data_IF_387929944827
#
_entry.id   IF_387929944827
#
_cell.length_a   1.000
_cell.length_b   1.000
_cell.length_c   1.000
_cell.angle_alpha   90.00
_cell.angle_beta   90.00
_cell.angle_gamma   90.00
#
_symmetry.space_group_name_H-M   'P 1'
#
loop_
_entity.id
_entity.type
_entity.pdbx_description
1 polymer ?
#
# COMPACT_ATOMS: atom_id res chain seq x y z
N UNK A 1 32.51 -14.17 -40.21
CA UNK A 1 33.39 -14.30 -38.96
C UNK A 1 32.40 -14.40 -38.00
N UNK A 2 31.66 -15.37 -37.13
CA UNK A 2 30.70 -15.56 -36.44
C UNK A 2 30.66 -14.73 -35.33
N UNK A 3 30.30 -13.89 -34.94
CA UNK A 3 30.41 -13.28 -33.61
C UNK A 3 29.60 -13.90 -32.45
N UNK A 4 30.31 -14.94 -31.53
CA UNK A 4 29.56 -15.50 -30.82
C UNK A 4 29.72 -14.35 -29.61
N UNK A 5 28.32 -14.14 -29.24
CA UNK A 5 27.19 -13.39 -28.32
C UNK A 5 27.81 -14.61 -26.99
N UNK A 6 28.20 -14.10 -26.31
CA UNK A 6 28.59 -14.62 -24.47
C UNK A 6 27.74 -13.83 -24.37
N UNK A 7 26.16 -14.24 -23.98
CA UNK A 7 25.35 -13.91 -22.94
C UNK A 7 26.35 -13.93 -21.39
N UNK A 8 26.96 -12.63 -21.29
CA UNK A 8 27.08 -12.12 -19.88
C UNK A 8 26.12 -12.22 -18.86
N UNK A 9 25.49 -13.85 -18.44
CA UNK A 9 24.47 -14.03 -17.90
C UNK A 9 24.66 -14.97 -16.63
N UNK A 10 24.28 -14.21 -15.42
CA UNK A 10 25.27 -15.36 -13.96
C UNK A 10 26.24 -15.26 -13.71
N UNK A 11 26.93 -13.55 -13.27
CA UNK A 11 27.39 -14.00 -11.93
C UNK A 11 26.63 -13.15 -10.59
N UNK A 12 25.77 -13.68 -10.21
CA UNK A 12 24.82 -13.31 -9.03
C UNK A 12 24.47 -14.37 -8.44
N UNK A 13 23.98 -15.86 -8.82
CA UNK A 13 23.36 -16.76 -7.96
C UNK A 13 23.97 -17.75 -7.12
N UNK A 14 25.36 -17.54 -6.62
CA UNK A 14 25.91 -18.20 -5.41
C UNK A 14 26.33 -17.63 -4.35
N UNK A 15 25.31 -17.08 -3.75
CA UNK A 15 25.88 -16.50 -2.38
C UNK A 15 23.83 -16.73 -1.48
N UNK A 16 24.17 -18.13 -1.50
CA UNK A 16 22.07 -18.04 -0.54
C UNK A 16 22.44 -19.60 0.05
N UNK A 17 23.45 -20.11 0.37
CA UNK A 17 23.38 -21.55 1.14
C UNK A 17 23.65 -20.88 2.59
N UNK A 18 22.90 -20.59 3.33
CA UNK A 18 23.28 -21.16 4.94
C UNK A 18 22.49 -21.22 5.72
N UNK A 19 22.04 -22.93 5.57
CA UNK A 19 20.90 -23.01 6.53
C UNK A 19 21.37 -22.55 8.39
N UNK A 20 19.72 -21.82 8.51
CA UNK A 20 19.43 -21.45 9.93
C UNK A 20 18.09 -21.62 9.79
N UNK A 21 17.20 -22.71 9.76
CA UNK A 21 16.20 -22.76 10.65
C UNK A 21 16.20 -22.45 11.71
N UNK A 22 16.16 -21.02 12.17
CA UNK A 22 15.45 -19.97 12.94
C UNK A 22 13.93 -19.48 12.82
N UNK A 23 12.88 -19.54 13.93
CA UNK A 23 11.75 -19.49 13.28
C UNK A 23 11.83 -17.62 13.41
N UNK A 24 11.55 -17.58 11.78
CA UNK A 24 11.88 -16.24 11.42
C UNK A 24 10.77 -15.22 11.99
N UNK A 25 10.91 -13.94 12.14
CA UNK A 25 10.10 -13.42 12.97
C UNK A 25 9.31 -12.94 11.74
N UNK A 26 7.97 -12.37 11.72
CA UNK A 26 7.19 -11.68 10.75
C UNK A 26 7.80 -10.54 9.83
N UNK A 27 8.79 -10.08 9.85
CA UNK A 27 9.44 -9.06 9.28
C UNK A 27 10.77 -9.54 8.28
N UNK A 28 10.82 -10.96 8.40
CA UNK A 28 12.16 -11.83 7.99
C UNK A 28 11.76 -12.20 6.65
N UNK A 29 10.30 -12.41 6.81
CA UNK A 29 9.47 -12.92 5.46
C UNK A 29 10.22 -12.78 3.93
N UNK A 30 10.17 -13.22 2.83
CA UNK A 30 10.59 -12.27 1.74
C UNK A 30 8.98 -12.10 1.07
N UNK A 31 8.92 -10.95 0.39
CA UNK A 31 8.06 -9.77 0.17
C UNK A 31 6.97 -10.73 -0.40
N UNK A 32 7.61 -11.59 -1.40
CA UNK A 32 6.59 -12.24 -2.24
C UNK A 32 5.09 -13.71 -1.68
N UNK A 33 5.40 -13.79 -0.07
CA UNK A 33 5.12 -14.19 0.38
C UNK A 33 3.94 -13.78 1.40
N UNK A 34 4.33 -12.67 1.75
CA UNK A 34 3.63 -11.26 2.66
C UNK A 34 2.08 -10.84 1.50
N UNK A 35 1.09 -10.74 2.36
CA UNK A 35 0.39 -9.41 1.20
C UNK A 35 0.31 -8.46 1.78
N UNK A 36 -0.12 -7.49 0.79
CA UNK A 36 0.33 -6.02 0.95
C UNK A 36 -1.14 -5.44 0.97
N UNK A 37 -1.80 -4.36 1.82
CA UNK A 37 -2.86 -3.39 1.16
C UNK A 37 -1.93 -2.18 0.54
N UNK A 38 -2.93 -1.60 -0.13
CA UNK A 38 -2.04 -0.61 -0.73
C UNK A 38 -3.63 0.49 -0.57
N UNK A 39 -2.94 1.88 -0.39
CA UNK A 39 -4.72 2.71 -0.57
C UNK A 39 -4.49 3.06 -1.77
N UNK A 40 -5.69 3.86 -2.14
CA UNK A 40 -5.94 4.24 -3.78
C UNK A 40 -5.12 5.91 -3.48
N UNK A 41 -4.76 5.75 -5.20
CA UNK A 41 -3.63 7.13 -4.57
C UNK A 41 -2.06 7.30 -4.52
N UNK A 42 -1.97 5.99 -3.41
CA UNK A 42 -0.66 5.91 -3.18
C UNK A 42 0.27 5.51 -4.53
N UNK A 43 1.97 5.07 -4.25
CA UNK A 43 3.09 4.58 -4.68
C UNK A 43 3.27 5.06 -6.29
N UNK A 44 2.70 6.37 -6.53
CA UNK A 44 2.86 7.00 -8.14
C UNK A 44 4.75 7.52 -8.04
N UNK A 45 4.86 7.41 -9.60
CA UNK A 45 6.23 7.71 -9.41
C UNK A 45 6.64 8.48 -10.87
N UNK A 46 6.99 9.57 -10.82
CA UNK A 46 7.73 10.56 -12.09
C UNK A 46 8.88 10.34 -12.18
N UNK A 47 9.36 9.83 -13.45
CA UNK A 47 10.93 9.91 -13.72
C UNK A 47 10.95 11.16 -15.19
N UNK A 48 11.89 10.98 -15.17
CA UNK A 48 13.00 12.07 -16.20
C UNK A 48 14.55 11.76 -16.38
N UNK A 49 14.69 11.48 -17.37
CA UNK A 49 15.84 10.86 -18.04
C UNK A 49 16.28 10.72 -19.34
N UNK A 50 17.50 11.31 -19.22
CA UNK A 50 18.49 11.05 -20.74
C UNK A 50 19.86 10.40 -21.16
N UNK A 51 19.81 10.09 -21.93
CA UNK A 51 21.05 9.23 -22.70
C UNK A 51 21.27 9.80 -23.79
N UNK A 52 21.93 7.91 -24.08
CA UNK A 52 22.26 7.51 -25.67
C UNK A 52 21.45 6.35 -26.30
N UNK A 53 21.25 6.02 -27.79
CA UNK A 53 20.94 5.13 -27.93
C UNK A 53 21.66 5.00 -29.41
N UNK A 54 21.34 3.38 -29.85
CA UNK A 54 21.90 2.99 -30.94
C UNK A 54 21.16 2.18 -31.95
N UNK A 55 20.51 2.31 -32.96
CA UNK A 55 19.95 1.66 -34.13
C UNK A 55 20.66 0.73 -34.51
N UNK A 56 20.15 -0.42 -35.01
CA UNK A 56 20.40 -1.56 -35.71
C UNK A 56 19.49 -2.05 -36.96
N UNK A 57 20.12 -1.86 -37.97
CA UNK A 57 18.95 -2.46 -39.12
C UNK A 57 19.57 -3.29 -39.46
N UNK A 58 18.42 -4.47 -40.24
CA UNK A 58 18.92 -5.49 -41.04
C UNK A 58 19.74 -5.28 -42.14
N UNK A 59 20.63 -5.88 -42.63
CA UNK A 59 21.46 -5.91 -43.80
C UNK A 59 22.87 -4.85 -43.49
N UNK A 60 22.45 -3.92 -42.55
CA UNK A 60 23.64 -2.61 -42.59
C UNK A 60 24.91 -3.13 -41.02
N UNK A 61 25.97 -3.80 -41.99
CA UNK A 61 26.99 -4.70 -41.20
C UNK A 61 28.27 -3.17 -41.01
N UNK A 62 28.27 -2.04 -41.74
CA UNK A 62 28.71 -1.04 -40.99
C UNK A 62 27.74 0.43 -40.63
N UNK A 63 28.25 1.13 -39.61
CA UNK A 63 29.18 1.79 -39.41
C UNK A 63 29.53 1.08 -37.74
N UNK A 64 30.58 1.49 -37.06
CA UNK A 64 30.90 1.58 -35.53
C UNK A 64 29.92 1.90 -34.64
N UNK A 65 29.35 1.20 -33.28
CA UNK A 65 28.93 1.32 -32.39
C UNK A 65 28.89 2.99 -31.96
N UNK A 66 29.90 3.65 -32.20
CA UNK A 66 30.18 4.99 -31.82
C UNK A 66 29.91 6.03 -32.78
N UNK A 67 29.61 5.57 -33.69
CA UNK A 67 29.03 6.03 -34.79
C UNK A 67 27.21 6.25 -35.13
N UNK A 68 26.63 5.03 -34.49
CA UNK A 68 25.42 4.99 -34.06
C UNK A 68 24.90 6.04 -33.23
N UNK A 69 25.95 6.00 -32.20
CA UNK A 69 25.06 6.61 -30.67
C UNK A 69 24.43 7.91 -31.25
N UNK A 70 23.36 8.35 -30.65
CA UNK A 70 22.44 9.50 -30.89
C UNK A 70 21.35 9.81 -29.60
N UNK A 71 21.18 10.93 -29.23
CA UNK A 71 20.77 11.66 -28.05
C UNK A 71 19.58 10.58 -27.87
N UNK A 72 19.03 10.38 -26.66
CA UNK A 72 17.23 10.15 -26.18
C UNK A 72 17.37 10.67 -24.66
N UNK A 73 16.26 10.96 -25.09
CA UNK A 73 15.60 11.63 -23.65
C UNK A 73 13.85 10.30 -23.35
N UNK A 74 13.72 10.48 -21.83
CA UNK A 74 12.13 10.02 -21.46
C UNK A 74 11.69 10.59 -20.38
N UNK A 75 10.58 10.68 -20.43
CA UNK A 75 9.70 10.95 -19.29
C UNK A 75 9.06 10.25 -19.11
N UNK A 76 9.00 9.45 -17.60
CA UNK A 76 7.96 8.61 -17.45
C UNK A 76 6.84 8.55 -16.21
N UNK A 77 5.71 8.28 -16.32
CA UNK A 77 5.15 8.29 -14.86
C UNK A 77 4.35 6.65 -14.37
N UNK A 78 4.56 6.05 -13.46
CA UNK A 78 4.39 5.24 -13.26
C UNK A 78 3.71 4.77 -11.40
N UNK A 79 3.00 3.27 -11.27
CA UNK A 79 2.62 3.07 -10.22
C UNK A 79 3.12 1.55 -9.94
N UNK A 80 3.48 1.47 -8.63
CA UNK A 80 4.10 0.83 -7.67
C UNK A 80 3.10 0.15 -7.46
N UNK A 81 2.36 -1.53 -7.35
CA UNK A 81 0.94 -1.93 -7.40
C UNK A 81 1.58 -2.92 -5.96
N UNK A 82 2.52 -3.58 -6.17
CA UNK A 82 3.18 -4.08 -4.93
C UNK A 82 4.36 -3.50 -4.67
N UNK A 83 5.14 -3.81 -3.58
CA UNK A 83 6.53 -3.69 -3.47
C UNK A 83 7.54 -3.96 -4.43
N UNK A 84 7.07 -5.20 -5.39
CA UNK A 84 7.73 -6.04 -6.45
C UNK A 84 7.08 -5.62 -7.88
N UNK A 85 6.12 -5.11 -7.84
CA UNK A 85 5.14 -5.06 -9.04
C UNK A 85 4.53 -3.51 -9.52
N UNK A 86 5.30 -2.92 -10.49
CA UNK A 86 4.71 -1.97 -11.12
C UNK A 86 4.00 -1.57 -12.64
N UNK A 87 3.50 -1.25 -13.02
CA UNK A 87 3.27 -0.26 -14.27
C UNK A 87 3.68 1.22 -14.72
N UNK A 88 4.56 1.40 -15.67
CA UNK A 88 4.96 2.69 -16.26
C UNK A 88 4.50 2.91 -17.51
N UNK A 89 3.72 4.34 -17.50
CA UNK A 89 4.00 4.89 -19.20
C UNK A 89 4.85 5.89 -19.26
N UNK A 90 5.92 5.46 -20.57
CA UNK A 90 7.24 5.92 -20.73
C UNK A 90 7.02 6.72 -22.41
N UNK A 91 7.07 8.09 -21.98
CA UNK A 91 7.07 8.60 -23.53
C UNK A 91 8.59 9.26 -23.71
N UNK A 92 9.36 8.71 -25.07
CA UNK A 92 10.93 8.72 -25.06
C UNK A 92 10.48 9.46 -26.36
N UNK A 93 11.83 10.20 -26.59
CA UNK A 93 11.93 10.50 -27.63
C UNK A 93 13.45 10.75 -28.29
N UNK A 94 14.07 11.03 -29.08
CA UNK A 94 15.88 11.31 -29.74
C UNK A 94 15.72 11.59 -31.43
N UNK A 95 17.30 11.61 -31.25
CA UNK A 95 17.83 11.35 -32.90
C UNK A 95 17.83 9.64 -33.04
N UNK A 96 17.73 9.32 -34.42
CA UNK A 96 18.18 7.77 -34.65
C UNK A 96 19.19 7.69 -35.91
N UNK A 97 20.61 7.81 -35.91
CA UNK A 97 21.12 7.39 -36.96
C UNK A 97 21.18 6.32 -37.91
N UNK A 98 20.92 6.45 -38.86
CA UNK A 98 20.67 5.19 -39.79
C UNK A 98 21.51 5.81 -41.00
N UNK A 99 22.34 4.49 -41.42
CA UNK A 99 22.80 4.53 -42.61
C UNK A 99 22.82 3.87 -43.95
N UNK A 100 22.40 4.03 -45.15
CA UNK A 100 22.14 3.82 -45.98
C UNK A 100 23.39 2.79 -47.06
N UNK A 101 23.15 1.81 -47.58
CA UNK A 101 24.09 0.27 -47.88
C UNK A 101 24.71 0.50 -48.48
N UNK A 102 25.51 1.38 -49.48
CA UNK A 102 26.81 1.78 -50.30
C UNK A 102 27.34 2.63 -50.40
N UNK A 103 27.23 4.00 -49.64
CA UNK A 103 27.46 5.29 -49.59
C UNK A 103 28.19 5.46 -48.05
N UNK A 104 27.43 4.91 -47.27
CA UNK A 104 27.75 5.37 -45.82
C UNK A 104 26.84 6.92 -45.89
N UNK A 105 26.19 7.20 -46.43
CA UNK A 105 25.36 8.36 -45.65
C UNK A 105 24.56 8.17 -44.88
N UNK A 106 25.30 8.97 -43.68
CA UNK A 106 24.05 9.17 -42.53
C UNK A 106 22.90 9.45 -42.68
N UNK A 107 22.50 9.08 -42.17
CA UNK A 107 20.40 10.05 -42.05
C UNK A 107 20.04 10.10 -40.81
N UNK A 108 19.72 11.21 -40.75
CA UNK A 108 19.19 11.83 -39.37
C UNK A 108 17.79 11.66 -39.07
N UNK A 109 17.27 10.93 -38.45
CA UNK A 109 15.79 10.51 -38.24
C UNK A 109 15.54 11.36 -36.38
N UNK A 110 14.68 11.58 -36.05
CA UNK A 110 14.12 12.09 -35.02
C UNK A 110 12.92 10.92 -34.51
N UNK A 111 12.55 10.43 -33.76
CA UNK A 111 11.58 9.72 -33.16
C UNK A 111 10.65 10.38 -32.11
N UNK A 112 9.67 9.99 -31.32
CA UNK A 112 8.68 9.92 -30.40
C UNK A 112 8.26 8.93 -30.34
N UNK A 113 8.42 8.22 -29.19
CA UNK A 113 7.61 7.02 -29.06
C UNK A 113 6.75 7.26 -27.85
N UNK A 114 5.83 6.27 -27.09
CA UNK A 114 5.09 6.22 -25.91
C UNK A 114 5.10 4.83 -25.57
N UNK A 115 5.35 3.47 -24.98
CA UNK A 115 5.57 2.38 -23.81
C UNK A 115 4.81 2.67 -22.64
N UNK A 116 4.13 1.15 -22.73
CA UNK A 116 3.80 1.12 -21.40
C UNK A 116 4.72 -0.62 -20.94
N UNK A 117 5.59 -0.40 -19.54
CA UNK A 117 5.68 -0.96 -19.51
C UNK A 117 5.38 -1.66 -18.11
N UNK A 118 5.30 -3.16 -17.95
CA UNK A 118 5.36 -3.61 -16.84
C UNK A 118 6.62 -4.02 -15.87
N UNK A 119 7.06 -3.23 -14.57
CA UNK A 119 8.20 -3.66 -13.98
C UNK A 119 8.30 -4.71 -13.02
N UNK A 120 9.54 -4.95 -12.49
CA UNK A 120 9.59 -5.85 -11.65
C UNK A 120 10.98 -5.98 -10.96
N UNK A 121 10.70 -5.62 -9.31
CA UNK A 121 11.95 -5.38 -8.51
C UNK A 121 12.48 -7.35 -7.65
N UNK A 122 13.17 -7.29 -8.20
CA UNK A 122 14.07 -8.60 -8.13
C UNK A 122 14.12 -8.88 -7.04
N UNK A 123 14.77 -7.66 -6.11
CA UNK A 123 15.22 -6.88 -4.88
C UNK A 123 14.15 -7.36 -3.93
N UNK A 124 13.18 -6.63 -3.79
CA UNK A 124 12.30 -6.48 -3.24
C UNK A 124 11.21 -8.00 -2.99
N UNK A 125 11.27 -8.80 -4.25
CA UNK A 125 10.80 -10.20 -4.29
C UNK A 125 11.41 -11.08 -3.35
N UNK A 126 12.74 -11.23 -3.55
CA UNK A 126 13.12 -12.56 -2.95
C UNK A 126 13.68 -11.98 -1.79
N UNK A 127 13.70 -10.52 -1.33
CA UNK A 127 13.99 -10.05 0.58
C UNK A 127 12.57 -9.55 1.18
N UNK A 128 12.88 -9.58 2.33
CA UNK A 128 11.92 -8.85 3.43
C UNK A 128 11.61 -7.67 2.85
N UNK A 129 10.76 -6.93 2.88
CA UNK A 129 10.09 -5.80 2.70
C UNK A 129 10.71 -4.75 3.15
N UNK A 130 11.26 -3.52 2.68
CA UNK A 130 12.03 -2.24 3.12
C UNK A 130 11.46 -1.50 2.18
N UNK A 131 11.17 -0.09 2.89
CA UNK A 131 10.75 0.86 2.68
C UNK A 131 12.23 1.71 2.27
N UNK A 132 13.04 1.98 3.14
CA UNK A 132 14.03 2.47 3.26
C UNK A 132 15.66 1.71 2.21
N UNK A 133 14.97 1.01 1.23
CA UNK A 133 15.97 0.10 0.49
C UNK A 133 17.28 1.39 -0.06
N UNK A 134 17.85 1.10 -0.54
CA UNK A 134 19.25 1.79 -1.09
C UNK A 134 18.85 1.60 -2.68
N UNK A 135 19.20 -0.09 -2.99
CA UNK A 135 19.26 -0.69 -4.22
C UNK A 135 18.18 -1.31 -4.40
N UNK A 136 18.03 -1.33 -5.79
CA UNK A 136 16.72 -2.13 -6.70
C UNK A 136 17.51 -2.38 -8.24
N UNK A 137 16.89 -3.25 -8.15
CA UNK A 137 16.91 -4.03 -9.75
C UNK A 137 15.74 -4.80 -10.39
N UNK A 138 15.78 -3.74 -11.23
CA UNK A 138 14.34 -3.68 -11.49
C UNK A 138 14.07 -4.12 -13.62
N UNK A 139 14.35 -5.50 -14.04
CA UNK A 139 13.91 -5.78 -15.18
C UNK A 139 12.45 -5.48 -15.78
N UNK A 140 12.29 -5.32 -16.79
CA UNK A 140 11.04 -4.73 -17.12
C UNK A 140 11.03 -5.49 -19.15
N UNK A 141 9.42 -5.35 -18.76
CA UNK A 141 9.11 -5.32 -20.73
C UNK A 141 7.88 -4.82 -21.05
N UNK A 142 7.57 -4.42 -21.88
CA UNK A 142 6.21 -3.25 -22.72
C UNK A 142 6.37 -3.45 -23.92
N UNK A 143 5.39 -2.98 -24.55
CA UNK A 143 4.79 -2.71 -25.65
C UNK A 143 4.58 -1.18 -26.11
N UNK A 144 4.40 -0.48 -26.64
CA UNK A 144 4.56 0.64 -27.27
C UNK A 144 4.30 0.89 -29.03
N UNK A 145 4.22 2.35 -29.12
CA UNK A 145 4.31 2.98 -30.67
C UNK A 145 4.83 3.99 -30.86
N UNK A 146 6.06 3.64 -31.81
CA UNK A 146 7.18 4.90 -32.07
C UNK A 146 6.77 5.50 -33.56
N UNK A 147 6.33 6.59 -33.84
CA UNK A 147 6.58 7.64 -34.70
C UNK A 147 7.93 8.66 -35.05
N UNK A 148 8.36 7.91 -36.17
CA UNK A 148 9.64 8.63 -36.85
C UNK A 148 9.40 10.11 -37.83
N UNK A 149 9.76 10.70 -37.17
CA UNK A 149 9.63 12.06 -37.98
C UNK A 149 10.90 11.79 -39.29
N UNK A 150 10.11 12.95 -40.24
CA UNK A 150 10.99 13.09 -41.43
C UNK A 150 12.15 14.10 -41.52
N UNK A 151 13.15 13.92 -41.68
CA UNK A 151 14.31 14.91 -41.74
C UNK A 151 14.43 15.64 -43.11
N UNK A 152 14.77 16.74 -43.19
CA UNK A 152 14.94 17.83 -44.56
C UNK A 152 15.17 17.29 -45.83
N UNK A 153 14.47 15.47 -46.36
CA UNK A 153 15.13 14.93 -47.55
C UNK A 153 13.03 14.52 -47.73
N UNK A 154 13.26 15.24 -49.42
CA UNK A 154 11.57 15.15 -49.63
C UNK A 154 11.24 13.45 -50.11
N UNK A 155 11.83 12.77 -49.92
CA UNK A 155 11.70 11.07 -50.50
C UNK A 155 11.31 10.34 -48.92
N UNK A 156 11.53 10.83 -48.39
CA UNK A 156 11.66 9.67 -46.95
C UNK A 156 10.29 10.13 -46.26
N UNK A 157 9.29 9.45 -45.67
CA UNK A 157 8.22 9.40 -45.39
C UNK A 157 7.90 8.65 -44.15
N UNK A 158 7.08 9.69 -43.47
CA UNK A 158 7.04 9.05 -42.03
C UNK A 158 6.49 8.03 -41.73
N UNK A 159 6.89 7.43 -40.42
CA UNK A 159 7.27 6.03 -40.71
C UNK A 159 6.24 5.70 -38.98
N UNK A 160 5.85 5.11 -38.85
CA UNK A 160 4.83 4.67 -37.80
C UNK A 160 5.20 3.04 -37.78
N UNK A 161 5.54 2.59 -36.20
CA UNK A 161 5.46 1.21 -35.84
C UNK A 161 5.26 0.76 -34.64
N UNK A 162 4.75 -0.44 -34.01
CA UNK A 162 4.56 -1.15 -33.19
C UNK A 162 5.48 -1.95 -32.47
N UNK A 163 5.91 -1.69 -31.04
CA UNK A 163 7.41 -1.71 -30.34
C UNK A 163 6.81 -2.99 -29.65
N UNK A 164 7.93 -4.17 -29.40
CA UNK A 164 8.16 -4.15 -28.18
C UNK A 164 9.30 -3.86 -27.61
N UNK A 165 9.68 -3.84 -26.30
CA UNK A 165 10.78 -3.47 -25.45
C UNK A 165 10.62 -4.19 -24.45
N UNK A 166 12.10 -4.50 -24.03
CA UNK A 166 12.72 -5.13 -22.98
C UNK A 166 13.74 -4.48 -22.25
N UNK A 167 14.14 -4.23 -21.05
CA UNK A 167 15.07 -3.79 -19.94
C UNK A 167 15.05 -3.83 -18.78
N UNK A 168 16.56 -3.35 -18.17
CA UNK A 168 17.03 -3.23 -16.94
C UNK A 168 17.31 -2.28 -16.58
N UNK A 169 16.28 -2.36 -15.34
CA UNK A 169 16.70 -0.22 -14.08
C UNK A 169 17.74 -0.70 -12.92
N UNK A 170 18.43 0.14 -12.68
CA UNK A 170 18.99 0.22 -11.50
C UNK A 170 18.37 1.20 -10.78
N UNK A 171 18.14 1.37 -9.56
CA UNK A 171 17.68 2.07 -9.07
C UNK A 171 18.21 2.08 -7.45
N UNK A 172 19.14 3.46 -7.20
CA UNK A 172 19.32 4.28 -5.76
C UNK A 172 18.50 5.22 -5.53
N UNK A 173 18.80 5.25 -4.05
CA UNK A 173 17.89 6.07 -3.61
C UNK A 173 18.65 7.10 -2.72
N UNK A 174 18.42 8.00 -2.82
CA UNK A 174 19.55 9.19 -3.08
C UNK A 174 18.11 9.92 -1.73
N UNK A 175 17.30 9.87 -1.65
CA UNK A 175 16.49 10.65 -0.77
C UNK A 175 15.36 10.13 -0.50
N UNK A 176 14.80 10.53 0.16
CA UNK A 176 12.98 9.83 0.87
C UNK A 176 11.52 10.00 -0.70
N UNK A 177 11.97 10.32 -1.38
CA UNK A 177 11.29 10.92 -2.23
C UNK A 177 12.13 10.72 -3.93
N UNK A 178 13.26 10.12 -3.68
CA UNK A 178 14.09 11.28 -5.04
C UNK A 178 15.16 9.50 -5.23
N UNK A 179 15.21 9.23 -6.56
CA UNK A 179 15.90 8.00 -6.77
C UNK A 179 16.77 8.50 -7.78
N UNK A 180 18.30 8.05 -8.05
CA UNK A 180 18.79 7.80 -9.29
C UNK A 180 18.42 6.43 -10.30
N UNK A 181 18.43 6.79 -11.23
CA UNK A 181 17.93 5.60 -12.01
C UNK A 181 19.25 5.16 -13.29
N UNK A 182 19.72 4.01 -13.35
CA UNK A 182 20.68 3.84 -14.58
C UNK A 182 19.54 3.09 -15.38
N UNK A 183 19.18 3.11 -16.52
CA UNK A 183 18.20 2.36 -17.13
C UNK A 183 18.99 1.54 -18.74
N UNK A 184 19.11 0.40 -18.89
CA UNK A 184 19.36 -0.03 -20.03
C UNK A 184 18.17 -0.78 -20.73
N UNK A 185 18.02 -0.26 -22.03
CA UNK A 185 16.70 -0.85 -22.82
C UNK A 185 16.96 -1.13 -24.31
N UNK A 186 16.15 -2.81 -24.81
CA UNK A 186 16.48 -3.01 -26.01
C UNK A 186 15.23 -2.93 -26.96
N UNK A 187 14.44 -1.91 -27.79
CA UNK A 187 13.35 -1.84 -28.37
C UNK A 187 13.66 -2.41 -29.92
N UNK A 188 11.96 -3.44 -30.03
CA UNK A 188 12.12 -3.78 -31.30
C UNK A 188 10.88 -3.24 -31.95
N UNK A 189 11.10 -2.69 -33.60
CA UNK A 189 10.57 -2.17 -34.28
C UNK A 189 9.83 -2.80 -35.08
N UNK A 190 8.74 -3.67 -34.78
CA UNK A 190 8.31 -5.04 -35.42
C UNK A 190 7.17 -5.04 -36.69
N UNK A 191 6.22 -4.29 -36.15
CA UNK A 191 5.27 -4.35 -36.88
C UNK A 191 4.98 -2.69 -37.73
N UNK A 192 5.36 -2.57 -39.05
CA UNK A 192 4.99 -1.40 -39.46
C UNK A 192 3.25 -1.05 -39.80
N UNK A 193 2.86 -0.48 -39.65
CA UNK A 193 0.82 -0.20 -39.67
C UNK A 193 1.28 0.50 -41.55
N UNK A 194 2.12 0.76 -41.76
CA UNK A 194 2.33 0.80 -43.52
C UNK A 194 2.98 0.42 -44.22
N UNK A 195 2.99 -0.44 -44.96
CA UNK A 195 3.60 -1.22 -46.54
C UNK A 195 5.00 0.14 -46.73
N UNK A 196 5.94 0.18 -45.88
CA UNK A 196 7.10 0.79 -46.56
C UNK A 196 8.55 -0.17 -46.43
N UNK A 197 8.18 -1.11 -47.61
CA UNK A 197 8.93 -2.15 -47.91
C UNK A 197 9.84 -1.45 -48.48
N UNK A 198 10.27 -0.05 -49.22
CA UNK A 198 11.40 0.47 -49.60
C UNK A 198 12.51 1.13 -48.20
N UNK A 199 11.91 1.48 -47.38
CA UNK A 199 13.26 2.12 -46.48
C UNK A 199 13.31 1.26 -45.59
N UNK A 200 13.99 0.35 -45.53
CA UNK A 200 14.30 -0.76 -44.49
C UNK A 200 14.16 -0.49 -43.17
N UNK A 201 13.09 -0.36 -42.48
CA UNK A 201 12.71 -0.14 -41.06
C UNK A 201 12.15 -1.13 -40.79
N UNK A 202 11.25 -2.13 -41.61
CA UNK A 202 11.36 -3.41 -40.62
C UNK A 202 12.32 -4.66 -40.37
N UNK A 203 11.80 -4.30 -38.86
CA UNK A 203 12.79 -5.11 -38.34
C UNK A 203 14.13 -4.35 -37.81
N UNK A 204 13.75 -3.12 -37.60
CA UNK A 204 14.98 -2.17 -36.76
C UNK A 204 15.19 -2.63 -35.17
N UNK A 205 16.03 -2.54 -34.39
CA UNK A 205 16.56 -2.66 -33.54
C UNK A 205 17.32 -1.54 -32.36
N UNK A 206 16.81 -0.77 -31.73
CA UNK A 206 17.31 0.03 -31.04
C UNK A 206 17.53 -0.57 -29.28
N UNK A 207 19.24 -0.29 -28.96
CA UNK A 207 19.55 -0.25 -27.89
C UNK A 207 19.57 1.33 -27.41
N UNK A 208 19.29 1.51 -26.41
CA UNK A 208 19.50 2.54 -25.19
C UNK A 208 20.08 2.52 -24.09
N UNK A 209 20.81 3.59 -23.57
CA UNK A 209 21.28 3.89 -22.45
C UNK A 209 20.50 4.74 -21.82
N UNK A 210 20.44 4.98 -20.65
CA UNK A 210 19.85 6.54 -20.06
C UNK A 210 20.08 6.44 -18.81
N UNK A 211 20.02 7.31 -18.00
CA UNK A 211 20.47 7.76 -16.82
C UNK A 211 19.31 9.23 -16.01
N UNK A 212 18.85 8.96 -14.84
CA UNK A 212 17.92 10.13 -14.79
C UNK A 212 17.57 9.63 -13.20
N UNK A 213 16.59 11.00 -12.61
CA UNK A 213 15.58 10.66 -11.79
C UNK A 213 14.27 10.46 -11.74
N UNK A 214 13.85 9.89 -10.92
CA UNK A 214 12.94 9.47 -10.61
C UNK A 214 12.04 9.98 -9.11
N UNK A 215 11.23 10.46 -8.67
CA UNK A 215 10.42 11.36 -7.85
C UNK A 215 9.24 10.64 -7.57
N UNK A 216 9.27 10.35 -6.60
CA UNK A 216 8.07 9.77 -5.67
C UNK A 216 7.07 10.75 -5.51
N UNK A 217 5.67 9.92 -5.47
CA UNK A 217 4.44 11.12 -5.76
C UNK A 217 3.62 10.82 -5.05
N UNK A 218 3.16 11.73 -3.68
CA UNK A 218 2.23 11.27 -2.73
C UNK A 218 2.51 10.38 -1.55
N UNK A 219 1.74 9.77 -1.68
CA UNK A 219 1.98 8.80 0.14
C UNK A 219 2.84 7.12 -0.41
N UNK A 220 3.81 7.30 0.13
CA UNK A 220 4.92 5.96 -0.37
C UNK A 220 5.00 4.90 1.24
N UNK A 221 4.94 3.47 0.17
CA UNK A 221 4.66 2.77 1.58
C UNK A 221 3.62 1.46 1.34
N UNK A 222 3.86 0.10 1.44
CA UNK A 222 2.77 -1.03 1.61
C UNK A 222 2.51 -1.33 3.00
N UNK A 223 1.72 -1.34 3.45
CA UNK A 223 1.00 -2.30 4.29
C UNK A 223 1.03 -3.81 4.61
N UNK A 224 2.18 -4.29 5.41
CA UNK A 224 2.00 -5.76 5.41
C UNK A 224 0.44 -6.18 5.87
N UNK A 225 -0.08 -6.69 5.27
CA UNK A 225 -1.87 -7.21 5.69
C UNK A 225 -0.89 -8.78 6.80
N UNK A 226 -1.19 -9.16 7.69
CA UNK A 226 -1.03 -10.42 8.49
C UNK A 226 -2.16 -11.19 8.07
N UNK A 227 -2.05 -12.40 7.32
CA UNK A 227 -3.30 -12.92 7.16
C UNK A 227 -3.78 -13.62 8.36
N UNK A 228 -5.28 -13.28 8.49
CA UNK A 228 -6.35 -13.80 9.34
C UNK A 228 -5.70 -15.36 9.42
N UNK A 229 -5.05 -16.00 10.72
CA UNK A 229 -4.55 -17.14 11.47
C UNK A 229 -5.81 -17.98 10.83
N UNK A 230 -5.81 -18.76 9.96
CA UNK A 230 -7.33 -19.44 9.71
C UNK A 230 -7.54 -20.86 11.01
N UNK A 231 -6.04 -20.90 12.00
CA UNK A 231 -6.57 -21.48 13.48
C UNK A 231 -7.15 -20.53 13.91
N UNK A 232 -6.94 -19.74 14.31
CA UNK A 232 -7.97 -18.60 14.90
C UNK A 232 -9.10 -18.85 14.65
N UNK A 233 -9.65 -17.90 13.41
CA UNK A 233 -11.01 -18.34 12.84
C UNK A 233 -11.66 -19.27 12.56
N UNK A 234 -11.05 -20.59 12.33
CA UNK A 234 -11.66 -21.76 13.16
C UNK A 234 -11.93 -22.17 14.40
N UNK A 235 -11.08 -21.67 15.19
CA UNK A 235 -11.33 -21.81 16.79
C UNK A 235 -12.41 -20.51 17.05
N UNK A 236 -12.80 -19.77 16.22
CA UNK A 236 -13.97 -18.60 16.46
C UNK A 236 -15.05 -18.92 16.26
N UNK A 237 -14.60 -19.95 15.08
CA UNK A 237 -16.21 -20.75 14.75
C UNK A 237 -16.78 -22.03 15.11
N UNK A 238 -15.87 -22.78 15.85
CA UNK A 238 -15.87 -24.13 17.08
C UNK A 238 -16.68 -23.04 17.99
N UNK A 239 -16.04 -21.82 18.65
CA UNK A 239 -17.24 -21.13 20.08
C UNK A 239 -18.13 -20.83 19.78
N UNK A 240 -18.40 -20.34 18.15
CA UNK A 240 -19.46 -19.47 17.65
C UNK A 240 -20.52 -21.08 17.96
N UNK A 241 -19.97 -22.17 17.54
CA UNK A 241 -21.35 -23.03 17.02
C UNK A 241 -21.49 -24.03 18.71
N UNK A 242 -20.48 -23.84 19.61
CA UNK A 242 -20.36 -24.65 20.87
C UNK A 242 -21.51 -23.49 21.21
N UNK A 243 -21.53 -22.01 21.60
CA UNK A 243 -22.69 -21.38 22.24
C UNK A 243 -24.25 -21.42 21.45
N UNK A 244 -24.31 -22.28 20.11
CA UNK A 244 -25.29 -21.85 19.57
C UNK A 244 -25.63 -23.55 19.66
N UNK A 245 -25.43 -24.54 20.22
CA UNK A 245 -25.52 -25.39 21.17
C UNK A 245 -26.09 -25.36 22.04
N UNK A 246 -24.66 -24.71 22.88
CA UNK A 246 -25.51 -24.76 24.67
C UNK A 246 -26.69 -23.86 24.74
N UNK A 247 -27.09 -22.93 23.72
CA UNK A 247 -28.23 -21.73 23.46
C UNK A 247 -29.30 -22.53 22.76
N UNK A 248 -29.16 -23.20 22.21
CA UNK A 248 -30.27 -24.67 22.06
C UNK A 248 -31.18 -25.69 22.68
N UNK A 249 -29.68 -26.04 23.87
CA UNK A 249 -30.24 -26.97 24.61
C UNK A 249 -30.53 -26.19 25.91
N UNK A 250 -30.26 -25.11 26.40
CA UNK A 250 -30.90 -24.27 27.08
C UNK A 250 -32.70 -23.78 27.11
N UNK A 251 -32.84 -23.42 25.37
CA UNK A 251 -33.75 -23.63 24.79
C UNK A 251 -34.78 -24.27 24.66
N UNK A 252 -34.19 -25.94 24.95
CA UNK A 252 -35.12 -26.83 25.37
C UNK A 252 -35.35 -27.23 26.78
N UNK A 253 -34.83 -26.94 28.01
CA UNK A 253 -35.58 -26.61 28.84
C UNK A 253 -36.78 -26.39 29.40
N UNK A 254 -37.60 -27.28 29.80
CA UNK A 254 -38.81 -26.80 30.40
C UNK A 254 -38.87 -25.93 31.26
N UNK A 255 -38.89 -24.72 30.64
CA UNK A 255 -39.73 -23.70 32.27
C UNK A 255 -40.84 -24.10 32.80
N UNK A 256 -40.42 -24.79 33.91
CA UNK A 256 -41.10 -25.23 35.17
C UNK A 256 -40.90 -24.01 36.16
N UNK A 257 -41.80 -23.31 35.95
CA UNK A 257 -41.96 -22.58 37.02
C UNK A 257 -42.00 -23.27 38.42
N UNK A 258 -41.43 -23.37 39.43
CA UNK A 258 -41.65 -23.90 40.23
C UNK A 258 -42.74 -23.48 41.45
N UNK A 259 -43.72 -23.72 41.52
CA UNK A 259 -44.97 -22.69 42.36
C UNK A 259 -43.96 -21.99 43.28
N UNK A 260 -44.87 -20.52 43.82
CA UNK A 260 -44.64 -19.65 44.28
C UNK A 260 -43.97 -19.62 45.93
N UNK A 261 -44.40 -20.93 46.60
CA UNK A 261 -44.97 -21.87 47.76
C UNK A 261 -43.32 -22.50 48.17
N UNK A 262 -42.39 -22.69 47.22
CA UNK A 262 -41.01 -23.81 47.62
C UNK A 262 -39.96 -23.15 47.12
N UNK A 263 -39.63 -21.63 47.41
CA UNK A 263 -38.98 -20.42 47.14
C UNK A 263 -38.78 -20.05 48.10
N UNK A 264 -38.99 -20.50 49.70
CA UNK A 264 -38.33 -19.31 51.01
C UNK A 264 -37.24 -19.90 51.19
N UNK A 265 -36.56 -19.39 50.70
CA UNK A 265 -35.00 -19.55 50.75
C UNK A 265 -34.54 -18.32 50.31
N UNK A 266 -33.76 -16.83 50.92
CA UNK A 266 -33.16 -15.73 50.40
C UNK A 266 -32.46 -15.97 49.36
N UNK A 267 -32.96 -16.37 48.05
CA UNK A 267 -32.09 -15.55 46.77
C UNK A 267 -31.86 -14.27 46.87
N UNK A 268 -30.40 -13.90 47.27
CA UNK A 268 -29.64 -12.79 46.84
C UNK A 268 -30.08 -12.23 45.94
N UNK A 269 -30.94 -11.01 45.77
CA UNK A 269 -31.44 -10.25 44.12
C UNK A 269 -29.93 -10.33 43.23
N UNK A 270 -30.12 -11.02 42.72
CA UNK A 270 -28.90 -10.81 41.57
C UNK A 270 -29.04 -9.34 40.77
N UNK A 271 -28.56 -8.58 41.50
CA UNK A 271 -28.56 -7.31 41.29
C UNK A 271 -28.56 -6.74 39.56
N UNK A 272 -29.21 -6.67 38.82
CA UNK A 272 -29.01 -6.22 37.09
C UNK A 272 -28.00 -5.31 36.90
N UNK A 273 -26.63 -5.44 37.89
CA UNK A 273 -26.03 -5.17 37.36
C UNK A 273 -25.01 -5.05 35.30
N UNK A 274 -24.56 -4.30 35.50
CA UNK A 274 -23.57 -4.11 34.13
C UNK A 274 -22.63 -4.95 33.70
N UNK A 275 -22.74 -6.04 33.33
CA UNK A 275 -21.82 -7.15 32.70
C UNK A 275 -20.11 -6.63 32.44
N UNK A 276 -19.99 -5.13 32.05
CA UNK A 276 -19.00 -4.70 32.12
C UNK A 276 -19.02 -3.07 31.78
N UNK A 277 -17.75 -2.50 32.26
CA UNK A 277 -17.48 -1.00 32.24
C UNK A 277 -17.72 -0.55 30.99
N UNK A 278 -18.65 0.65 30.47
CA UNK A 278 -18.46 1.06 28.88
C UNK A 278 -17.87 2.31 29.01
N UNK A 279 -17.31 1.92 27.86
CA UNK A 279 -15.79 2.76 27.08
C UNK A 279 -16.20 3.71 25.92
N UNK A 280 -16.12 5.14 26.35
CA UNK A 280 -16.34 5.84 24.98
C UNK A 280 -15.22 6.69 24.84
N UNK A 281 -14.29 6.81 23.57
CA UNK A 281 -13.03 7.21 23.59
C UNK A 281 -13.42 8.43 22.53
N UNK A 282 -12.11 9.22 23.21
CA UNK A 282 -12.11 10.67 21.99
C UNK A 282 -11.38 10.75 21.53
N UNK A 283 -11.22 11.88 20.46
CA UNK A 283 -9.82 12.39 19.52
C UNK A 283 -9.32 13.47 20.38
N UNK A 284 -7.88 13.07 19.98
CA UNK A 284 -7.16 13.93 20.82
C UNK A 284 -7.58 15.34 21.28
N UNK A 285 -7.56 16.02 22.16
CA UNK A 285 -8.04 17.47 22.62
C UNK A 285 -9.08 17.59 22.59
N UNK A 286 -10.30 16.81 22.00
CA UNK A 286 -11.50 17.10 21.87
C UNK A 286 -12.44 16.04 23.21
N UNK A 287 -13.78 17.15 23.42
CA UNK A 287 -14.60 16.58 24.35
C UNK A 287 -15.69 16.01 23.40
N UNK A 288 -15.89 15.78 22.29
CA UNK A 288 -16.99 15.78 21.48
C UNK A 288 -17.52 14.51 21.18
N UNK A 289 -18.44 13.57 21.63
CA UNK A 289 -18.50 12.05 21.37
C UNK A 289 -18.74 11.96 20.04
N UNK A 290 -18.62 11.48 19.54
CA UNK A 290 -18.46 10.45 17.74
C UNK A 290 -19.75 9.83 17.70
N UNK A 291 -20.01 9.74 16.29
CA UNK A 291 -21.23 9.36 15.85
C UNK A 291 -21.36 7.67 16.40
N UNK A 292 -19.97 6.95 16.01
CA UNK A 292 -19.54 5.59 16.44
C UNK A 292 -20.04 5.34 17.80
N UNK A 293 -19.52 6.14 18.58
CA UNK A 293 -19.56 6.20 20.44
C UNK A 293 -21.05 6.59 21.02
N UNK A 294 -21.81 7.08 19.98
CA UNK A 294 -23.66 7.43 20.58
C UNK A 294 -24.34 6.03 20.92
N UNK A 295 -23.91 4.87 20.13
CA UNK A 295 -24.59 3.35 20.95
C UNK A 295 -24.31 3.20 21.89
N UNK A 296 -23.07 3.17 22.46
CA UNK A 296 -22.20 3.03 23.71
C UNK A 296 -23.04 4.13 24.72
N UNK A 297 -23.79 5.34 24.94
CA UNK A 297 -23.89 6.25 25.57
C UNK A 297 -25.41 5.77 25.71
N UNK A 298 -26.19 5.18 24.61
CA UNK A 298 -27.63 4.92 24.47
C UNK A 298 -26.91 3.64 25.06
N UNK A 299 -26.58 2.24 24.90
CA UNK A 299 -26.98 1.31 25.94
C UNK A 299 -26.85 1.70 27.59
N UNK A 300 -25.99 2.47 27.89
CA UNK A 300 -25.90 3.07 29.60
C UNK A 300 -27.09 3.58 29.77
N UNK A 301 -27.57 4.28 28.65
CA UNK A 301 -29.31 5.12 29.25
C UNK A 301 -30.54 4.13 29.39
N UNK A 302 -30.12 3.19 28.51
CA UNK A 302 -31.38 2.28 28.41
C UNK A 302 -31.17 1.42 30.02
N UNK A 303 -30.06 0.66 30.20
CA UNK A 303 -29.70 0.41 31.36
C UNK A 303 -30.14 1.12 32.65
N UNK A 304 -29.71 2.50 32.69
CA UNK A 304 -30.04 3.52 33.88
C UNK A 304 -31.84 3.72 33.47
N UNK A 305 -32.25 3.27 32.60
CA UNK A 305 -33.71 3.70 32.84
C UNK A 305 -34.71 2.18 33.12
N UNK A 306 -34.14 1.25 32.61
CA UNK A 306 -34.60 -0.27 33.43
C UNK A 306 -34.50 -0.47 34.85
N UNK A 307 -33.56 -0.25 35.17
CA UNK A 307 -33.21 -0.68 36.48
C UNK A 307 -33.16 0.45 37.60
N UNK A 308 -32.56 0.36 38.88
CA UNK A 308 -32.43 1.40 40.14
C UNK A 308 -31.07 2.00 40.07
N UNK A 309 -30.28 1.33 39.47
CA UNK A 309 -28.79 1.21 39.27
C UNK A 309 -28.80 3.01 38.90
N UNK A 310 -27.21 3.41 39.57
CA UNK A 310 -27.04 4.82 39.47
C UNK A 310 -25.81 4.84 38.51
N UNK A 311 -25.69 5.33 37.50
CA UNK A 311 -24.13 5.58 36.93
C UNK A 311 -23.29 6.43 36.88
N UNK A 312 -22.02 5.90 37.17
CA UNK A 312 -20.70 6.51 37.53
C UNK A 312 -20.04 7.25 36.04
N UNK A 313 -19.74 8.38 35.88
CA UNK A 313 -19.44 8.56 34.52
C UNK A 313 -18.08 9.41 35.14
N UNK A 314 -16.76 8.56 34.66
CA UNK A 314 -15.54 9.26 35.38
C UNK A 314 -14.97 9.68 33.67
N UNK A 315 -14.39 10.56 33.65
CA UNK A 315 -13.73 10.95 32.52
C UNK A 315 -11.87 11.24 32.98
N UNK A 316 -11.19 10.64 31.96
CA UNK A 316 -9.50 10.24 31.68
C UNK A 316 -9.03 11.29 30.69
N UNK A 317 -7.62 11.39 31.10
CA UNK A 317 -6.92 11.66 29.79
C UNK A 317 -5.58 11.28 29.75
N UNK A 318 -5.19 11.26 28.38
CA UNK A 318 -3.33 10.72 28.07
C UNK A 318 -2.86 11.71 28.73
N UNK A 319 -1.77 11.24 28.98
CA UNK A 319 -0.31 11.91 29.50
C UNK A 319 0.24 12.63 28.34
N UNK A 320 -0.15 12.87 27.06
CA UNK A 320 0.34 13.73 25.99
C UNK A 320 -1.06 15.03 25.88
N UNK A 321 -2.07 15.02 26.87
CA UNK A 321 -3.46 15.83 26.69
C UNK A 321 -2.94 17.01 28.10
N UNK A 322 -1.98 16.88 28.79
CA UNK A 322 -1.75 17.42 30.16
C UNK A 322 -1.81 19.08 29.61
N UNK A 323 -1.71 19.66 28.44
CA UNK A 323 -1.65 20.90 28.47
C UNK A 323 -3.05 21.45 28.32
N UNK A 324 -4.30 20.35 28.19
CA UNK A 324 -5.26 21.02 27.95
C UNK A 324 -6.00 20.40 29.18
N UNK A 325 -6.28 22.36 29.83
CA UNK A 325 -6.73 22.18 31.27
C UNK A 325 -8.22 21.76 31.16
N UNK A 326 -8.69 20.97 32.33
CA UNK A 326 -10.19 20.48 32.82
C UNK A 326 -10.63 19.67 31.43
N UNK A 327 -10.05 18.99 30.65
CA UNK A 327 -10.48 18.09 29.26
C UNK A 327 -11.36 17.25 29.88
N UNK A 328 -10.43 16.25 31.15
CA UNK A 328 -11.47 15.17 31.29
C UNK A 328 -12.51 15.90 32.36
N UNK A 329 -12.98 16.83 32.77
CA UNK A 329 -13.89 17.32 33.21
C UNK A 329 -14.99 17.09 32.02
N UNK A 330 -14.24 18.10 30.34
CA UNK A 330 -15.22 18.66 29.95
C UNK A 330 -15.82 17.27 28.87
N UNK A 331 -15.23 16.05 29.37
CA UNK A 331 -15.42 14.84 28.46
C UNK A 331 -16.52 14.36 29.46
N UNK A 332 -16.57 14.19 30.54
CA UNK A 332 -17.18 13.19 31.47
C UNK A 332 -18.29 14.38 31.44
N UNK A 333 -18.48 15.35 31.11
CA UNK A 333 -19.89 16.10 31.44
C UNK A 333 -20.65 16.54 30.05
N UNK A 334 -19.62 16.15 29.08
CA UNK A 334 -20.45 15.91 27.50
C UNK A 334 -21.31 14.42 27.90
N UNK A 335 -20.76 13.52 28.50
CA UNK A 335 -21.43 12.42 28.12
C UNK A 335 -22.62 12.22 29.35
N UNK A 336 -22.55 12.94 30.55
CA UNK A 336 -23.58 12.79 31.22
C UNK A 336 -24.76 13.78 30.49
N UNK A 337 -24.69 15.14 29.54
CA UNK A 337 -25.28 15.79 29.03
C UNK A 337 -26.03 14.79 27.75
N UNK A 338 -25.53 14.32 27.54
CA UNK A 338 -26.20 12.98 26.24
C UNK A 338 -27.20 11.94 26.75
N UNK A 339 -26.32 11.39 28.16
CA UNK A 339 -27.48 10.47 29.02
C UNK A 339 -28.83 11.25 29.55
N UNK A 340 -28.59 12.69 29.97
CA UNK A 340 -29.70 13.63 30.33
C UNK A 340 -30.48 14.31 29.03
N UNK A 341 -30.32 14.63 28.46
CA UNK A 341 -30.37 15.71 27.32
C UNK A 341 -31.14 14.70 25.98
N UNK A 342 -30.09 13.81 25.68
CA UNK A 342 -30.40 13.07 24.20
C UNK A 342 -31.15 11.77 24.70
N UNK A 343 -30.93 11.33 25.52
CA UNK A 343 -31.15 9.77 26.04
C UNK A 343 -32.42 10.10 26.92
N UNK A 344 -32.64 11.12 27.99
CA UNK A 344 -33.84 11.26 29.25
C UNK A 344 -33.40 10.58 30.41
N UNK A 345 -32.24 9.83 30.64
CA UNK A 345 -31.74 9.29 31.84
C UNK A 345 -31.49 10.93 32.82
N UNK A 346 -32.55 10.53 34.22
CA UNK A 346 -32.91 11.42 35.39
C UNK A 346 -31.43 11.96 36.17
N UNK A 347 -30.88 13.20 35.64
CA UNK A 347 -29.85 14.00 36.84
C UNK A 347 -29.01 13.22 38.30
N UNK A 348 -30.26 12.76 38.87
CA UNK A 348 -30.11 12.40 40.51
C UNK A 348 -29.57 10.62 40.27
N UNK A 349 -29.49 9.88 39.09
CA UNK A 349 -28.94 8.90 38.52
C UNK A 349 -27.26 8.96 38.02
N UNK A 350 -26.82 10.00 37.71
CA UNK A 350 -25.29 9.99 37.55
C UNK A 350 -24.67 10.81 37.86
N UNK A 351 -23.65 10.28 38.86
CA UNK A 351 -22.46 10.78 39.12
C UNK A 351 -21.66 11.31 38.70
N UNK A 352 -20.85 12.39 37.88
CA UNK A 352 -19.72 12.84 37.01
C UNK A 352 -18.42 12.48 37.70
N UNK A 353 -17.70 12.06 37.60
CA UNK A 353 -15.77 12.17 38.29
C UNK A 353 -15.05 12.81 36.98
N UNK A 354 -13.51 13.01 37.24
CA UNK A 354 -12.76 13.11 36.64
C UNK A 354 -11.54 13.21 36.96
N UNK A 355 -10.23 12.46 36.12
CA UNK A 355 -8.99 11.78 36.63
C UNK A 355 -8.35 12.36 35.83
N UNK A 356 -7.20 13.64 36.79
CA UNK A 356 -6.46 14.14 36.22
C UNK A 356 -5.44 13.21 35.17
N UNK A 357 -4.16 13.02 35.00
CA UNK A 357 -3.27 12.60 33.97
C UNK A 357 -2.01 11.95 34.85
N UNK A 358 -2.34 10.74 34.94
CA UNK A 358 -1.54 10.03 36.27
C UNK A 358 -2.36 8.97 36.37
N UNK A 359 -3.78 9.56 36.44
CA UNK A 359 -4.85 8.26 37.42
C UNK A 359 -5.12 6.96 35.93
N UNK A 360 -4.32 7.01 34.45
CA UNK A 360 -5.32 6.60 33.96
C UNK A 360 -5.17 5.02 33.48
N UNK A 361 -6.50 4.75 33.43
CA UNK A 361 -7.27 3.03 33.43
C UNK A 361 -6.11 2.60 32.49
N UNK A 362 -5.17 2.69 31.62
CA UNK A 362 -4.96 1.33 30.69
C UNK A 362 -2.94 2.17 31.03
N UNK A 363 -2.35 1.26 30.97
CA UNK A 363 -1.12 1.42 31.01
C UNK A 363 0.00 1.24 29.71
N UNK A 364 -0.77 0.58 29.27
CA UNK A 364 0.03 -0.30 27.79
C UNK A 364 -0.44 0.58 26.41
N UNK A 365 -1.33 1.76 26.47
CA UNK A 365 -1.57 2.69 25.22
C UNK A 365 -2.38 4.02 25.60
N UNK A 366 -1.77 4.84 26.04
CA UNK A 366 -1.88 6.47 25.70
C UNK A 366 -2.76 6.56 25.26
N UNK A 367 -3.24 6.29 23.77
CA UNK A 367 -4.12 6.41 23.19
C UNK A 367 -5.97 6.32 23.92
N UNK A 368 -5.70 5.06 24.80
CA UNK A 368 -6.91 4.80 25.16
C UNK A 368 -6.84 5.36 26.60
N UNK A 369 -6.32 6.25 26.99
CA UNK A 369 -6.97 6.76 28.08
C UNK A 369 -7.74 7.99 28.07
N UNK A 370 -7.85 8.61 26.56
CA UNK A 370 -8.37 9.39 26.09
C UNK A 370 -10.27 8.62 26.40
N UNK A 371 -10.42 8.63 27.22
CA UNK A 371 -12.05 7.70 27.62
C UNK A 371 -12.95 8.29 28.81
N UNK A 372 -14.17 8.11 28.59
CA UNK A 372 -14.54 8.30 29.71
C UNK A 372 -15.66 7.21 29.95
N UNK A 373 -15.16 6.47 31.25
CA UNK A 373 -15.68 5.13 31.31
C UNK A 373 -17.13 5.29 32.14
N UNK A 374 -17.99 4.77 31.67
CA UNK A 374 -19.37 4.47 32.48
C UNK A 374 -19.75 3.52 33.36
N UNK A 375 -19.81 2.95 34.79
CA UNK A 375 -20.05 1.95 35.26
C UNK A 375 -21.35 2.11 36.24
N UNK A 376 -22.02 1.03 36.68
CA UNK A 376 -22.93 1.16 37.67
C UNK A 376 -22.34 1.45 39.10
N UNK A 377 -23.32 2.23 39.13
CA UNK A 377 -22.52 2.07 41.36
C UNK A 377 -23.29 1.44 42.11
#
# INVERSE_FOLDING_TARGET
MKLKFTVLALAGATILSANAQTELSSTEVAAHRQAFSHEPGANYFFSLGGGVGAMFLKGNNHPSLTERLSFTAAVALGKWHTPYYATRLKVLGGQAFTYQDVTFTRNENYYLGAHYDFMFDVVNYFSPYNENRFFHLIPYVGVGYEYKFKNKEPKLQDAHALTANAGLQLSFRLARRVNLFLEGEATYNGLNLRNYENLGYSNAFRVSALAGLSFNIGRQGFRVVEPLDQEYIDGLQSQINALRAENAELAKRPEHCPDADELAAPTEAVSDRFVADKSILFSQGQATVSKDQLITVFDAAEFAKKGEGELLVTGYIAKNETRFKGLAEKRARAVAKLLTEQYGVSSDKITVEWKEAGEAPYSSNQGWNRVVIIRSK
#
